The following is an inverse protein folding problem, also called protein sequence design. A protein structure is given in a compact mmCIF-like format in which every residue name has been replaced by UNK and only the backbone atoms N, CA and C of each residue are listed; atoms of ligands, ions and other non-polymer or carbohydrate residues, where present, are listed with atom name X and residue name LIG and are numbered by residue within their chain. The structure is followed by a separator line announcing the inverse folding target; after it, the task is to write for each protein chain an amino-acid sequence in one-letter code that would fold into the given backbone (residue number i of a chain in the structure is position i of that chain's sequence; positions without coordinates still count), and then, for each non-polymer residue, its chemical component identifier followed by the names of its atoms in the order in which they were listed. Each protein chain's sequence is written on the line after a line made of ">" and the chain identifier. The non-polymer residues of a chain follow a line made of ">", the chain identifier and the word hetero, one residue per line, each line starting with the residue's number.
data_IF_628805005011
#
_entry.id   IF_628805005011
#
_cell.length_a   1.000
_cell.length_b   1.000
_cell.length_c   1.000
_cell.angle_alpha   90.00
_cell.angle_beta   90.00
_cell.angle_gamma   90.00
#
_symmetry.space_group_name_H-M   'P 1'
#
loop_
_entity.id
_entity.type
_entity.pdbx_description
1 polymer ?
#
# COMPACT_ATOMS: atom_id res chain seq x y z
N UNK A 1 -1.09 34.23 -15.35
CA UNK A 1 -0.90 32.97 -14.98
C UNK A 1 -2.53 31.85 -14.84
N UNK A 2 -2.92 31.01 -15.23
CA UNK A 2 -4.14 30.47 -14.96
C UNK A 2 -4.02 29.83 -13.98
N UNK A 3 -4.19 29.69 -12.94
CA UNK A 3 -4.08 28.71 -11.73
C UNK A 3 -5.01 28.03 -11.43
N UNK A 4 -4.80 26.61 -12.25
CA UNK A 4 -6.07 25.33 -12.24
C UNK A 4 -6.33 24.24 -11.13
N UNK A 5 -6.48 25.48 -9.70
CA UNK A 5 -6.88 24.30 -8.79
C UNK A 5 -7.85 23.56 -9.16
N UNK A 6 -7.51 22.17 -9.12
CA UNK A 6 -8.57 21.04 -9.35
C UNK A 6 -8.83 20.26 -7.59
N UNK A 7 -10.20 20.48 -7.32
CA UNK A 7 -10.97 20.26 -6.10
C UNK A 7 -10.57 17.97 -6.31
N UNK A 8 -9.96 17.43 -6.01
CA UNK A 8 -9.71 16.03 -6.08
C UNK A 8 -10.99 15.72 -4.90
N UNK A 9 -12.29 15.10 -4.56
CA UNK A 9 -12.65 15.36 -3.67
C UNK A 9 -12.76 13.24 -3.31
N UNK A 10 -12.16 12.94 -2.75
CA UNK A 10 -11.69 11.82 -1.68
C UNK A 10 -12.64 11.38 -0.77
N UNK A 11 -13.87 10.43 -1.52
CA UNK A 11 -15.10 9.95 -0.61
C UNK A 11 -14.53 9.17 -0.01
N UNK A 12 -14.30 9.01 1.71
CA UNK A 12 -14.05 8.31 2.57
C UNK A 12 -14.84 8.55 3.55
N UNK A 13 -16.27 8.51 3.48
CA UNK A 13 -16.86 9.62 4.23
C UNK A 13 -17.69 10.73 4.16
N UNK A 14 -17.90 11.75 4.81
CA UNK A 14 -18.42 13.16 4.34
C UNK A 14 -17.37 13.63 4.00
N UNK A 15 -15.69 13.57 3.96
CA UNK A 15 -14.95 14.41 4.51
C UNK A 15 -13.80 14.60 3.47
N UNK A 16 -13.54 15.76 2.37
CA UNK A 16 -12.95 15.66 0.88
C UNK A 16 -11.14 16.65 1.47
N UNK A 17 -10.48 16.05 0.98
CA UNK A 17 -9.50 16.70 1.33
C UNK A 17 -8.78 17.32 -0.27
N UNK A 18 -8.52 18.56 -0.29
CA UNK A 18 -7.67 18.99 -1.41
C UNK A 18 -6.13 19.18 -1.08
N UNK A 19 -5.42 18.56 -2.53
CA UNK A 19 -3.97 18.30 -2.60
C UNK A 19 -3.43 19.41 -4.01
N UNK A 20 -2.78 20.03 -4.08
CA UNK A 20 -1.90 20.66 -4.96
C UNK A 20 -1.06 19.58 -6.27
N UNK A 21 -1.66 19.42 -7.04
CA UNK A 21 -1.12 18.93 -8.11
C UNK A 21 -0.16 19.46 -8.97
N UNK A 22 1.14 19.59 -9.47
CA UNK A 22 1.97 20.57 -10.45
C UNK A 22 1.22 20.31 -11.70
N UNK A 23 0.82 21.38 -12.32
CA UNK A 23 0.29 21.20 -13.67
C UNK A 23 1.26 20.42 -14.79
N UNK A 24 2.36 20.24 -14.85
CA UNK A 24 2.78 19.28 -15.82
C UNK A 24 2.57 17.68 -15.30
N UNK A 25 2.40 17.29 -13.98
CA UNK A 25 1.99 16.23 -13.37
C UNK A 25 0.70 15.68 -13.97
N UNK A 26 0.34 16.95 -13.76
CA UNK A 26 -1.59 16.95 -14.24
C UNK A 26 -1.65 16.07 -15.52
N UNK A 27 -0.84 17.34 -16.35
CA UNK A 27 -1.03 16.64 -17.50
C UNK A 27 -0.68 15.58 -18.10
N UNK A 28 -0.03 15.02 -17.49
CA UNK A 28 0.91 13.77 -17.95
C UNK A 28 -0.30 12.54 -17.05
N UNK A 29 -0.63 12.84 -15.81
CA UNK A 29 -1.30 11.99 -15.44
C UNK A 29 -2.94 11.57 -16.47
N UNK A 30 -3.84 12.70 -16.71
CA UNK A 30 -4.81 12.78 -18.11
C UNK A 30 -4.33 12.00 -19.13
N UNK A 31 -3.48 11.80 -19.37
CA UNK A 31 -2.97 10.63 -20.76
C UNK A 31 -3.02 9.46 -20.05
N UNK A 32 -2.72 9.03 -18.64
CA UNK A 32 -3.06 7.59 -18.46
C UNK A 32 -4.51 7.12 -17.80
N UNK A 33 -5.47 7.96 -18.44
CA UNK A 33 -6.94 8.09 -18.23
C UNK A 33 -7.30 7.28 -19.27
N UNK A 34 -8.26 5.87 -18.72
CA UNK A 34 -8.94 5.44 -19.58
C UNK A 34 -10.16 6.35 -19.56
N UNK A 35 -10.93 6.01 -21.28
CA UNK A 35 -11.45 7.25 -21.32
C UNK A 35 -13.00 7.00 -20.84
N UNK A 36 -13.27 6.37 -20.00
CA UNK A 36 -14.42 6.35 -19.12
C UNK A 36 -14.87 5.99 -17.86
N UNK A 37 -13.14 6.67 -17.27
CA UNK A 37 -12.67 6.52 -15.63
C UNK A 37 -12.78 8.28 -15.43
N UNK A 38 -13.33 8.64 -14.63
CA UNK A 38 -13.47 9.75 -13.96
C UNK A 38 -11.90 10.18 -13.40
N UNK A 39 -11.07 11.36 -13.69
CA UNK A 39 -9.84 11.33 -12.93
C UNK A 39 -9.61 11.48 -11.68
N UNK A 40 -10.44 11.94 -10.95
CA UNK A 40 -10.87 11.82 -9.73
C UNK A 40 -10.73 10.35 -8.90
N UNK A 41 -11.64 9.42 -10.03
CA UNK A 41 -11.29 7.89 -8.93
C UNK A 41 -10.06 7.59 -9.62
N UNK A 42 -9.47 7.50 -10.58
CA UNK A 42 -8.22 6.71 -10.97
C UNK A 42 -6.93 7.77 -9.54
N UNK A 43 -7.15 8.77 -9.50
CA UNK A 43 -6.51 9.43 -8.31
C UNK A 43 -6.35 8.76 -7.20
N UNK A 44 -7.68 8.77 -6.79
CA UNK A 44 -8.14 8.13 -5.57
C UNK A 44 -7.90 6.86 -5.24
N UNK A 45 -7.65 6.14 -6.28
CA UNK A 45 -7.53 4.53 -6.81
C UNK A 45 -5.65 3.89 -6.54
N UNK A 46 -5.22 5.30 -6.79
CA UNK A 46 -3.63 5.17 -7.27
C UNK A 46 -3.36 5.61 -5.24
N UNK A 47 -3.82 6.41 -5.03
CA UNK A 47 -3.58 6.63 -4.01
C UNK A 47 -3.52 5.17 -2.79
N UNK A 48 -4.56 4.39 -2.59
CA UNK A 48 -5.38 3.56 -2.06
C UNK A 48 -4.40 2.63 -2.54
N UNK A 49 -3.97 2.28 -3.80
CA UNK A 49 -3.28 1.23 -3.72
C UNK A 49 -1.83 1.43 -3.52
N UNK A 50 -1.11 2.80 -2.83
CA UNK A 50 -0.21 3.34 -2.61
C UNK A 50 0.00 3.17 -0.93
N UNK A 51 -1.52 3.52 -0.33
CA UNK A 51 -1.05 3.25 1.01
C UNK A 51 -1.22 1.97 1.35
N UNK A 52 -1.55 0.81 0.90
CA UNK A 52 -1.94 -0.67 0.57
C UNK A 52 -0.26 -0.91 0.96
N UNK A 53 0.68 -1.08 -0.39
CA UNK A 53 1.71 -1.28 -0.37
C UNK A 53 2.72 -1.07 0.59
N UNK A 54 2.23 1.08 1.40
CA UNK A 54 3.18 1.05 2.32
C UNK A 54 2.83 0.42 3.66
N UNK A 55 1.80 -0.34 3.66
CA UNK A 55 1.06 -0.87 4.92
C UNK A 55 2.02 -2.09 4.91
N UNK A 56 1.66 -2.61 3.61
CA UNK A 56 2.07 -4.01 3.41
C UNK A 56 3.58 -3.99 3.62
N UNK A 57 4.68 -3.16 3.40
CA UNK A 57 5.80 -2.99 3.46
C UNK A 57 6.41 -2.92 4.44
N UNK A 58 5.39 -2.09 5.63
CA UNK A 58 5.82 -1.98 7.37
C UNK A 58 5.58 -2.84 7.66
N UNK A 59 4.62 -4.01 7.49
CA UNK A 59 3.69 -4.82 8.00
C UNK A 59 5.02 -6.09 7.81
N UNK A 60 5.99 -6.50 6.81
CA UNK A 60 7.21 -7.02 6.38
C UNK A 60 8.00 -7.09 7.41
N UNK A 61 8.39 -5.27 7.27
CA UNK A 61 9.29 -5.37 8.16
C UNK A 61 9.78 -5.62 9.47
N UNK A 62 8.40 -4.81 10.22
CA UNK A 62 7.98 -5.74 11.41
C UNK A 62 8.18 -7.35 11.38
N UNK A 63 7.77 -7.89 10.82
CA UNK A 63 7.98 -9.49 10.61
C UNK A 63 9.40 -9.91 10.49
N UNK A 64 10.29 -9.38 9.87
CA UNK A 64 11.54 -9.56 9.30
C UNK A 64 12.23 -9.26 11.02
N UNK A 65 12.29 -8.20 11.46
CA UNK A 65 12.61 -7.69 12.67
C UNK A 65 12.32 -8.27 13.89
N UNK A 66 11.02 -9.14 13.76
CA UNK A 66 10.75 -9.90 15.16
C UNK A 66 11.46 -11.02 14.92
N UNK A 67 11.57 -11.47 13.51
CA UNK A 67 12.11 -13.34 13.64
C UNK A 67 13.58 -13.23 13.65
N UNK A 68 14.50 -11.83 13.15
CA UNK A 68 15.52 -11.46 13.79
C UNK A 68 15.94 -11.53 15.27
N UNK A 69 15.13 -11.13 15.55
CA UNK A 69 14.87 -10.80 17.48
C UNK A 69 14.77 -12.61 18.45
N UNK A 70 13.88 -13.24 17.54
CA UNK A 70 13.95 -14.45 18.34
C UNK A 70 14.96 -15.32 17.85
N UNK A 71 15.64 -15.54 16.34
CA UNK A 71 16.64 -15.88 16.03
C UNK A 71 17.95 -15.28 17.00
N UNK A 72 18.03 -14.26 17.07
CA UNK A 72 19.39 -13.87 17.79
C UNK A 72 18.95 -13.69 19.41
N UNK A 73 18.05 -14.88 20.07
CA UNK A 73 17.47 -14.98 21.26
C UNK A 73 17.15 -16.78 21.81
N UNK A 74 17.30 -17.52 20.77
CA UNK A 74 16.91 -18.80 20.70
C UNK A 74 17.66 -19.39 19.57
N UNK A 75 18.55 -18.82 18.72
CA UNK A 75 19.24 -19.62 17.63
C UNK A 75 17.76 -20.12 15.97
N UNK A 76 18.43 -20.35 15.58
CA UNK A 76 17.33 -20.44 14.13
C UNK A 76 16.65 -21.82 15.09
N UNK A 77 15.43 -21.08 14.80
CA UNK A 77 14.06 -22.00 14.94
C UNK A 77 13.92 -23.02 13.88
N UNK A 78 13.95 -24.72 14.84
CA UNK A 78 14.05 -26.05 14.07
C UNK A 78 12.55 -26.28 13.21
N UNK A 79 12.62 -26.61 12.21
CA UNK A 79 11.36 -27.11 11.55
C UNK A 79 10.29 -27.38 12.08
N UNK A 80 9.27 -26.96 11.75
CA UNK A 80 7.94 -27.40 12.90
C UNK A 80 7.97 -29.19 11.83
N UNK A 81 8.23 -29.09 10.85
CA UNK A 81 7.68 -29.82 9.82
C UNK A 81 8.23 -31.46 9.91
N UNK A 82 8.75 -31.84 10.52
CA UNK A 82 9.23 -32.81 11.17
C UNK A 82 8.43 -33.39 12.66
N UNK A 83 8.60 -32.86 13.27
CA UNK A 83 7.31 -32.48 14.37
C UNK A 83 5.79 -32.95 13.79
N UNK A 84 5.35 -32.36 12.81
CA UNK A 84 3.98 -32.40 12.66
C UNK A 84 3.80 -33.51 11.60
N UNK A 85 5.32 -34.24 11.04
CA UNK A 85 4.99 -35.90 10.63
C UNK A 85 5.18 -36.68 11.84
N UNK A 86 5.62 -36.58 12.67
CA UNK A 86 5.97 -37.46 13.82
C UNK A 86 4.30 -37.31 14.38
N UNK A 87 3.48 -36.60 14.83
CA UNK A 87 2.37 -36.32 15.75
C UNK A 87 1.28 -36.92 14.79
N UNK A 88 1.51 -36.89 13.37
CA UNK A 88 0.43 -37.23 11.97
C UNK A 88 0.96 -39.00 12.26
N UNK A 89 1.51 -39.69 12.12
CA UNK A 89 2.35 -40.69 12.18
C UNK A 89 1.95 -41.67 13.30
N UNK A 90 2.03 -41.09 14.33
CA UNK A 90 0.94 -42.12 15.50
C UNK A 90 -0.39 -42.37 15.48
#
# INVERSE_FOLDING_TARGET
>A
MKSYFNYIKCNYGTSAISIRIPADLLQQAKQFRESRESFNEMLVDAIARQVRRRWALAAHQRIVGRSAEVEAKTGMQSSSVDLIRQLRAG
#
